data_IF_266776958771
#
_entry.id   IF_266776958771
#
_cell.length_a   1.000
_cell.length_b   1.000
_cell.length_c   1.000
_cell.angle_alpha   90.00
_cell.angle_beta   90.00
_cell.angle_gamma   90.00
#
_symmetry.space_group_name_H-M   'P 1'
#
loop_
_entity.id
_entity.type
_entity.pdbx_description
1 polymer ?
#
# COMPACT_ATOMS: atom_id res chain seq x y z
N UNK A 1 4.89 29.47 5.78
CA UNK A 1 5.13 28.66 4.72
C UNK A 1 3.71 28.09 4.00
N UNK A 2 3.24 28.19 2.96
CA UNK A 2 2.03 27.40 2.65
C UNK A 2 2.09 26.29 2.14
N UNK A 3 2.21 25.22 2.85
CA UNK A 3 2.54 23.50 2.27
C UNK A 3 1.56 23.23 1.33
N UNK A 4 1.82 23.31 -0.15
CA UNK A 4 1.09 23.08 -0.71
C UNK A 4 -0.05 21.36 -0.61
N UNK A 5 -1.08 21.13 -0.69
CA UNK A 5 -1.54 20.06 -0.21
C UNK A 5 -1.26 19.11 -0.70
N UNK A 6 -0.89 19.08 -2.55
CA UNK A 6 -0.81 17.98 -3.10
C UNK A 6 0.92 17.16 -3.04
N UNK A 7 1.83 17.90 -2.10
CA UNK A 7 3.20 17.51 -1.82
C UNK A 7 2.69 16.19 -0.16
N UNK A 8 1.60 16.41 0.49
CA UNK A 8 1.41 15.54 1.54
C UNK A 8 0.25 14.22 0.75
N UNK A 9 0.02 14.12 -0.09
CA UNK A 9 -0.91 13.29 -1.11
C UNK A 9 0.05 12.64 -1.93
N UNK A 10 1.20 13.35 -2.66
CA UNK A 10 1.81 12.25 -3.34
C UNK A 10 2.70 11.57 -2.20
N UNK A 11 3.66 12.31 -0.90
CA UNK A 11 4.07 11.51 -0.02
C UNK A 11 3.27 9.87 0.17
N UNK A 12 1.78 10.54 0.93
CA UNK A 12 0.82 9.33 1.02
C UNK A 12 0.91 7.92 0.28
N UNK A 13 0.88 8.78 -1.11
CA UNK A 13 1.14 7.57 -2.18
C UNK A 13 2.22 6.79 -2.41
N UNK A 14 3.39 7.51 -2.19
CA UNK A 14 4.08 6.78 -2.23
C UNK A 14 5.08 5.85 -0.76
N UNK A 15 4.63 6.82 -0.01
CA UNK A 15 4.67 5.17 1.20
C UNK A 15 3.67 4.30 1.18
N UNK A 16 2.49 4.65 0.55
CA UNK A 16 1.23 3.25 0.76
C UNK A 16 1.92 2.03 -0.20
N UNK A 17 2.09 1.99 -1.65
CA UNK A 17 2.84 1.69 -2.28
C UNK A 17 4.35 0.51 -2.14
N UNK A 18 5.35 1.05 -1.91
CA UNK A 18 6.40 0.36 -1.32
C UNK A 18 6.21 -0.78 0.40
N UNK A 19 5.34 0.15 1.22
CA UNK A 19 5.11 -0.27 2.26
C UNK A 19 4.06 -1.26 2.32
N UNK A 20 3.01 -1.23 1.45
CA UNK A 20 2.34 -2.31 1.45
C UNK A 20 2.22 -3.67 0.33
N UNK A 21 3.43 -3.02 -0.26
CA UNK A 21 3.93 -4.56 -1.16
C UNK A 21 4.84 -5.00 -0.10
N UNK A 22 5.68 -4.27 0.56
CA UNK A 22 7.00 -5.26 1.32
C UNK A 22 6.31 -5.81 2.60
N UNK A 23 4.83 -5.13 3.09
CA UNK A 23 4.25 -6.18 4.37
C UNK A 23 4.04 -7.21 3.58
N UNK A 24 3.19 -6.80 2.28
CA UNK A 24 2.13 -8.22 1.88
C UNK A 24 3.30 -9.38 1.68
N UNK A 25 4.65 -9.48 1.15
CA UNK A 25 5.24 -9.87 0.92
C UNK A 25 6.20 -10.44 2.05
N UNK A 26 6.19 -9.72 2.95
CA UNK A 26 6.82 -10.62 4.43
C UNK A 26 5.83 -11.72 5.15
N UNK A 27 4.68 -10.98 5.03
CA UNK A 27 3.75 -11.94 5.84
C UNK A 27 3.31 -13.52 5.01
N UNK A 28 3.27 -13.13 3.06
CA UNK A 28 3.42 -14.23 2.48
C UNK A 28 4.73 -15.28 2.89
N UNK A 29 5.46 -14.78 2.95
CA UNK A 29 7.21 -15.42 3.36
C UNK A 29 7.25 -16.00 4.96
N UNK A 30 6.43 -15.44 5.41
CA UNK A 30 5.92 -16.16 7.25
C UNK A 30 5.22 -17.04 6.74
N UNK A 31 3.96 -17.35 6.30
CA UNK A 31 3.02 -18.02 6.09
C UNK A 31 4.06 -19.90 5.35
N UNK A 32 4.82 -19.46 5.07
CA UNK A 32 5.76 -20.72 4.11
C UNK A 32 6.61 -21.25 4.89
N UNK A 33 7.06 -20.51 5.96
CA UNK A 33 8.50 -20.55 6.94
C UNK A 33 7.54 -21.54 8.09
N UNK A 34 6.29 -21.05 8.58
CA UNK A 34 5.51 -21.55 9.80
C UNK A 34 5.03 -23.19 9.21
N UNK A 35 5.98 -24.19 9.18
CA UNK A 35 6.17 -25.55 9.10
C UNK A 35 4.73 -26.54 9.40
N UNK A 36 4.32 -26.66 8.36
CA UNK A 36 2.78 -27.26 7.60
C UNK A 36 2.70 -28.64 9.18
N UNK A 37 2.70 -28.10 9.83
CA UNK A 37 2.65 -28.93 11.91
C UNK A 37 0.57 -28.94 11.49
N UNK A 38 0.39 -29.96 11.22
CA UNK A 38 -1.10 -30.61 11.30
C UNK A 38 -2.09 -29.98 12.23
N UNK A 39 -1.87 -28.73 12.41
CA UNK A 39 -2.75 -28.00 14.25
C UNK A 39 -4.04 -27.68 13.41
N UNK A 40 -5.17 -27.44 13.42
CA UNK A 40 -6.50 -26.35 13.35
C UNK A 40 -6.00 -25.03 13.53
N UNK A 41 -5.58 -24.80 14.57
CA UNK A 41 -4.99 -23.10 15.15
C UNK A 41 -4.07 -23.02 13.66
N UNK A 42 -2.94 -23.81 13.54
CA UNK A 42 -2.01 -23.18 12.40
C UNK A 42 -2.25 -23.01 10.92
N UNK A 43 -3.23 -24.00 10.82
CA UNK A 43 -4.40 -23.52 9.65
C UNK A 43 -5.24 -22.76 9.53
N UNK A 44 -5.48 -22.30 10.55
CA UNK A 44 -6.66 -21.05 10.77
C UNK A 44 -5.80 -19.86 10.79
N UNK A 45 -4.25 -19.58 11.29
CA UNK A 45 -4.16 -18.56 11.26
C UNK A 45 -3.49 -18.49 9.92
N UNK A 46 -2.45 -19.39 9.33
CA UNK A 46 -2.22 -19.28 7.84
C UNK A 46 -3.63 -18.71 6.92
N UNK A 47 -4.57 -19.05 6.94
CA UNK A 47 -5.79 -18.47 6.34
C UNK A 47 -5.88 -16.78 6.86
N UNK A 48 -5.52 -16.18 7.94
CA UNK A 48 -6.27 -15.23 8.23
C UNK A 48 -4.92 -14.41 7.74
N UNK A 49 -3.33 -14.89 8.06
CA UNK A 49 -2.41 -14.82 7.21
C UNK A 49 -2.73 -14.04 5.96
N UNK A 50 -3.08 -14.81 5.28
CA UNK A 50 -2.82 -14.79 3.52
C UNK A 50 -4.20 -13.43 3.27
N UNK A 51 -5.09 -13.67 4.36
CA UNK A 51 -6.13 -12.35 4.00
C UNK A 51 -5.48 -11.10 4.61
N UNK A 52 -4.62 -11.14 5.35
CA UNK A 52 -3.81 -9.82 5.83
C UNK A 52 -2.71 -9.56 4.92
N UNK A 53 -2.42 -10.30 4.03
CA UNK A 53 -1.76 -9.97 2.72
C UNK A 53 -2.65 -9.32 1.59
N UNK A 54 -3.22 -10.18 1.16
CA UNK A 54 -4.41 -9.82 0.35
C UNK A 54 -4.68 -8.37 0.72
N UNK A 55 -5.00 -8.04 1.74
CA UNK A 55 -4.99 -6.59 2.27
C UNK A 55 -4.29 -5.78 1.83
N UNK A 56 -3.03 -6.19 2.58
CA UNK A 56 -1.68 -5.17 2.10
C UNK A 56 -1.26 -4.96 0.51
N UNK A 57 -1.47 -6.06 -0.49
CA UNK A 57 -1.59 -5.48 -1.45
C UNK A 57 -2.73 -5.23 -2.15
N UNK A 58 -3.98 -4.88 -1.80
CA UNK A 58 -4.87 -3.80 -2.14
C UNK A 58 -4.52 -2.47 -1.45
N UNK A 59 -3.74 -2.39 -0.28
CA UNK A 59 -3.66 -0.78 0.10
C UNK A 59 -2.36 -0.14 -1.28
N UNK A 60 -1.71 -1.35 -1.03
CA UNK A 60 -0.35 -1.40 -2.12
C UNK A 60 -1.07 -0.60 -3.57
N UNK A 61 -1.84 -1.16 -4.02
CA UNK A 61 -2.20 -0.71 -5.17
C UNK A 61 -3.29 0.63 -5.14
N UNK A 62 -3.87 0.64 -3.80
CA UNK A 62 -4.31 2.29 -3.76
C UNK A 62 -3.33 3.12 -3.53
N UNK A 63 -2.50 3.16 -3.11
CA UNK A 63 -0.69 3.80 -2.92
C UNK A 63 -1.09 4.37 -4.46
N UNK A 64 -0.41 3.29 -5.86
CA UNK A 64 -0.53 3.51 -7.04
C UNK A 64 -1.53 4.44 -7.18
N UNK A 65 -2.63 4.35 -7.10
CA UNK A 65 -3.87 5.65 -7.45
C UNK A 65 -3.90 6.36 -6.82
N UNK A 66 -3.32 6.98 -5.81
CA UNK A 66 -3.20 8.07 -5.12
C UNK A 66 -1.69 8.96 -5.68
N UNK A 67 -0.99 8.04 -6.53
CA UNK A 67 0.32 8.94 -7.20
C UNK A 67 -0.39 9.36 -8.60
N UNK A 68 -1.23 8.19 -9.30
CA UNK A 68 -1.64 8.95 -10.01
C UNK A 68 -3.02 9.68 -10.40
N UNK A 69 -3.60 10.16 -8.96
CA UNK A 69 -4.35 11.24 -8.64
C UNK A 69 -3.69 12.63 -8.72
N UNK A 70 -2.42 12.48 -7.96
CA UNK A 70 -1.48 13.40 -7.71
C UNK A 70 -1.01 13.92 -8.88
N UNK A 71 -0.30 12.85 -9.50
CA UNK A 71 0.50 13.15 -10.68
C UNK A 71 -0.80 14.45 -11.84
N UNK A 72 -1.94 13.92 -11.54
CA UNK A 72 -2.96 14.68 -12.53
C UNK A 72 -3.05 15.97 -11.91
N UNK A 73 -3.19 16.01 -10.68
CA UNK A 73 -3.81 17.32 -9.73
C UNK A 73 -2.17 18.11 -10.31
N UNK A 74 -0.96 17.78 -9.71
CA UNK A 74 -0.06 18.62 -10.05
C UNK A 74 0.10 19.35 -11.53
N UNK A 75 -0.51 18.59 -12.52
CA UNK A 75 -0.23 18.98 -14.01
C UNK A 75 -1.33 19.92 -14.14
N UNK A 76 -2.69 19.81 -14.06
CA UNK A 76 -3.98 20.32 -13.72
C UNK A 76 -3.80 21.99 -12.92
N UNK A 77 -2.71 21.84 -11.79
CA UNK A 77 -2.34 23.35 -11.43
C UNK A 77 -1.15 23.63 -11.77
N UNK A 78 -0.30 23.27 -12.62
CA UNK A 78 0.48 24.13 -13.44
C UNK A 78 -0.09 24.64 -14.57
N UNK A 79 -1.23 23.90 -15.14
CA UNK A 79 -2.08 24.95 -16.07
C UNK A 79 -2.80 25.96 -15.65
N UNK A 80 -3.05 26.18 -14.30
CA UNK A 80 -3.59 27.25 -13.87
C UNK A 80 -2.72 28.12 -13.92
N UNK A 81 -2.92 29.70 -14.80
CA UNK A 81 -2.09 30.75 -14.91
C UNK A 81 -2.42 31.30 -13.36
N UNK A 82 -0.96 31.48 -13.15
CA UNK A 82 -0.61 32.95 -11.75
C UNK A 82 -1.67 33.40 -12.20
N UNK A 83 -3.08 34.75 -11.36
CA UNK A 83 -3.41 35.48 -11.51
C UNK A 83 -2.88 36.13 -10.22
#
# INVERSE_FOLDING_TARGET
MKINRGIWIFLSGVIMFPVGHFLSQMVLDLISTINPANSSVIVDTNYHMLSISNQLTTVSQFGIIVIVIDAIVFFADKRKPKL
#
